data_IF_275683156471
#
_entry.id   IF_275683156471
#
_cell.length_a   1.000
_cell.length_b   1.000
_cell.length_c   1.000
_cell.angle_alpha   90.00
_cell.angle_beta   90.00
_cell.angle_gamma   90.00
#
_symmetry.space_group_name_H-M   'P 1'
#
loop_
_entity.id
_entity.type
_entity.pdbx_description
1 polymer ?
#
# COMPACT_ATOMS: atom_id res chain seq x y z
N UNK A 1 37.71 41.24 -32.87
CA UNK A 1 36.63 40.87 -32.03
C UNK A 1 36.58 39.46 -31.74
N UNK A 2 36.35 39.60 -30.04
CA UNK A 2 36.14 37.88 -29.69
C UNK A 2 34.59 38.06 -29.31
N UNK A 3 33.77 37.19 -30.22
CA UNK A 3 32.14 36.95 -30.06
C UNK A 3 32.02 36.12 -28.67
N UNK A 4 31.46 37.05 -28.03
CA UNK A 4 30.96 36.27 -26.85
C UNK A 4 30.28 34.92 -27.29
N UNK A 5 30.60 33.67 -26.66
CA UNK A 5 30.06 32.34 -26.59
C UNK A 5 28.06 32.84 -26.42
N UNK A 6 27.33 32.36 -27.64
CA UNK A 6 26.40 31.97 -27.34
C UNK A 6 26.11 31.06 -26.22
N UNK A 7 25.29 31.88 -25.13
CA UNK A 7 25.02 30.72 -24.20
C UNK A 7 23.29 30.51 -24.34
N UNK A 8 23.07 29.22 -23.91
CA UNK A 8 21.56 28.72 -24.23
C UNK A 8 21.25 28.64 -22.59
N UNK A 9 20.55 29.07 -22.17
CA UNK A 9 20.01 28.46 -20.91
C UNK A 9 18.95 27.52 -20.39
N UNK A 10 18.72 26.53 -20.26
CA UNK A 10 18.12 25.33 -19.79
C UNK A 10 17.68 25.62 -17.96
N UNK A 11 16.28 25.69 -17.53
CA UNK A 11 15.53 25.22 -16.78
C UNK A 11 14.99 23.54 -16.98
N UNK A 12 15.13 22.65 -16.31
CA UNK A 12 14.78 21.22 -16.39
C UNK A 12 13.78 21.32 -15.08
N UNK A 13 12.30 20.76 -15.46
CA UNK A 13 11.32 20.25 -13.89
C UNK A 13 10.59 19.19 -14.58
N UNK A 14 10.96 18.11 -13.54
CA UNK A 14 10.58 16.96 -13.94
C UNK A 14 10.42 16.01 -12.18
N UNK A 15 9.23 16.26 -12.02
CA UNK A 15 8.35 15.94 -11.02
C UNK A 15 8.94 16.51 -9.51
N UNK A 16 10.34 15.78 -9.01
CA UNK A 16 10.62 16.26 -7.37
C UNK A 16 12.40 16.92 -8.22
N UNK A 17 12.56 16.63 -9.26
CA UNK A 17 14.32 17.51 -9.77
C UNK A 17 13.93 19.23 -10.28
N UNK A 18 14.47 19.23 -10.01
CA UNK A 18 14.68 21.01 -10.80
C UNK A 18 15.98 21.00 -10.89
N UNK A 19 16.81 21.74 -12.17
CA UNK A 19 17.97 21.93 -12.45
C UNK A 19 18.25 22.75 -13.37
N UNK A 20 18.92 24.00 -13.07
CA UNK A 20 18.97 25.21 -13.87
C UNK A 20 20.77 25.14 -14.34
N UNK A 21 20.80 25.19 -15.82
CA UNK A 21 22.31 25.70 -16.07
C UNK A 21 22.23 26.79 -17.46
N UNK A 22 23.58 27.16 -17.57
CA UNK A 22 23.68 27.83 -18.55
C UNK A 22 24.72 27.62 -19.29
N UNK A 23 24.78 27.08 -20.60
CA UNK A 23 26.54 26.93 -21.54
C UNK A 23 25.76 26.84 -22.94
N UNK A 24 27.19 26.79 -23.23
CA UNK A 24 27.37 27.08 -25.01
C UNK A 24 26.19 25.73 -25.52
N UNK A 25 26.05 26.00 -27.06
CA UNK A 25 24.75 24.99 -27.51
C UNK A 25 25.41 23.42 -27.24
N UNK A 26 26.88 23.06 -27.67
CA UNK A 26 27.27 21.81 -27.88
C UNK A 26 27.33 21.23 -26.19
N UNK A 27 27.63 22.23 -25.27
CA UNK A 27 27.62 21.54 -23.85
C UNK A 27 26.20 21.36 -23.48
N UNK A 28 25.50 22.23 -23.79
CA UNK A 28 23.85 22.14 -23.70
C UNK A 28 23.77 20.97 -23.62
N UNK A 29 23.58 20.40 -24.89
CA UNK A 29 23.09 18.70 -25.74
C UNK A 29 23.42 17.55 -24.70
N UNK A 30 25.02 18.12 -24.28
CA UNK A 30 25.35 17.13 -23.42
C UNK A 30 25.53 16.85 -21.88
N UNK A 31 24.80 18.04 -21.60
CA UNK A 31 23.75 18.04 -19.94
C UNK A 31 22.36 17.47 -20.04
N UNK A 32 21.91 18.15 -21.05
CA UNK A 32 20.45 17.94 -21.07
C UNK A 32 20.85 16.71 -21.11
N UNK A 33 21.51 15.87 -22.47
CA UNK A 33 21.50 13.95 -22.24
C UNK A 33 22.30 13.49 -21.44
N UNK A 34 22.79 13.84 -20.35
CA UNK A 34 23.67 13.31 -19.41
C UNK A 34 22.32 13.11 -18.11
N UNK A 35 21.52 14.71 -18.04
CA UNK A 35 20.55 14.57 -17.48
C UNK A 35 19.20 13.32 -17.20
N UNK A 36 19.05 12.96 -18.63
CA UNK A 36 17.75 12.12 -18.85
C UNK A 36 18.49 10.76 -19.06
N UNK A 37 19.96 10.33 -19.05
CA UNK A 37 20.59 9.21 -19.18
C UNK A 37 21.01 8.44 -17.35
N UNK A 38 21.35 9.56 -16.52
CA UNK A 38 21.69 9.63 -15.11
C UNK A 38 20.40 9.40 -14.68
N UNK A 39 19.46 10.22 -14.69
CA UNK A 39 18.20 10.62 -13.26
C UNK A 39 16.93 10.08 -13.81
N UNK A 40 16.65 10.08 -15.57
CA UNK A 40 15.47 8.78 -15.41
C UNK A 40 15.52 7.34 -15.10
N UNK A 41 16.76 6.78 -15.44
CA UNK A 41 16.64 5.44 -14.88
C UNK A 41 16.93 4.93 -13.61
N UNK A 42 17.28 6.05 -12.26
CA UNK A 42 17.20 5.88 -11.28
C UNK A 42 15.92 6.20 -10.82
N UNK A 43 14.98 7.50 -11.12
CA UNK A 43 14.10 7.33 -10.69
C UNK A 43 12.85 6.32 -11.46
N UNK A 44 13.27 5.96 -12.22
CA UNK A 44 11.88 4.91 -12.93
C UNK A 44 12.66 3.60 -11.99
N UNK A 45 13.58 2.88 -11.70
CA UNK A 45 14.09 2.48 -10.57
C UNK A 45 13.31 2.17 -9.01
N UNK A 46 13.84 3.94 -8.94
CA UNK A 46 12.74 4.06 -7.58
C UNK A 46 11.30 3.85 -7.47
N UNK A 47 10.79 4.54 -8.38
CA UNK A 47 9.55 3.88 -8.62
C UNK A 47 9.02 2.20 -8.79
N UNK A 48 10.14 1.34 -9.38
CA UNK A 48 9.64 0.20 -9.44
C UNK A 48 9.93 -0.45 -8.18
N UNK A 49 10.51 0.13 -7.24
CA UNK A 49 11.03 -0.49 -5.81
C UNK A 49 9.49 -0.12 -4.69
N UNK A 50 9.21 0.85 -5.34
CA UNK A 50 7.82 1.79 -4.63
C UNK A 50 6.64 0.79 -4.54
N UNK A 51 6.73 0.23 -2.98
CA UNK A 51 5.21 -0.44 -2.84
C UNK A 51 4.54 0.34 -2.80
N UNK A 52 3.31 0.19 -3.97
CA UNK A 52 1.96 0.91 -4.05
C UNK A 52 0.74 -0.50 -3.74
N UNK A 53 -0.06 -0.15 -3.75
CA UNK A 53 -1.54 -0.69 -4.01
C UNK A 53 -1.98 -0.02 -4.54
N UNK A 54 -2.56 -1.17 -5.80
CA UNK A 54 -4.03 -0.60 -6.35
C UNK A 54 -4.80 -1.17 -6.32
N UNK A 55 -5.93 -0.10 -5.33
CA UNK A 55 -6.75 0.20 -4.78
C UNK A 55 -7.94 -0.70 -6.34
N UNK A 56 -7.73 -0.36 -7.26
CA UNK A 56 -8.94 -0.47 -7.73
C UNK A 56 -8.80 -2.52 -8.28
N UNK A 57 -7.24 -2.92 -8.09
CA UNK A 57 -7.74 -4.41 -8.43
C UNK A 57 -7.64 -4.88 -6.78
N UNK A 58 -7.14 -4.59 -5.85
CA UNK A 58 -7.53 -4.81 -4.40
C UNK A 58 -8.80 -5.12 -3.97
N UNK A 59 -9.79 -4.04 -4.34
CA UNK A 59 -11.50 -3.82 -4.53
C UNK A 59 -11.83 -5.22 -4.99
N UNK A 60 -11.49 -6.00 -6.59
CA UNK A 60 -11.90 -6.88 -7.22
C UNK A 60 -11.21 -7.93 -6.59
N UNK A 61 -10.33 -7.96 -6.15
CA UNK A 61 -9.75 -8.98 -5.09
C UNK A 61 -10.56 -9.35 -4.37
N UNK A 62 -10.76 -8.48 -3.66
CA UNK A 62 -12.03 -8.97 -1.92
C UNK A 62 -13.03 -9.03 -2.63
N UNK A 63 -13.71 -9.01 -3.65
CA UNK A 63 -15.39 -8.90 -3.98
C UNK A 63 -15.51 -10.87 -4.22
N UNK A 64 -16.75 -10.86 -2.80
CA UNK A 64 -16.86 -12.15 -2.88
C UNK A 64 -16.75 -12.51 -1.68
N UNK A 65 -15.28 -11.94 -1.05
CA UNK A 65 -14.66 -12.00 0.26
C UNK A 65 -14.92 -11.31 1.63
N UNK A 66 -15.55 -9.71 1.09
CA UNK A 66 -15.86 -8.85 2.06
C UNK A 66 -16.99 -7.89 1.51
N UNK A 67 -17.64 -7.21 1.67
CA UNK A 67 -18.79 -6.55 1.93
C UNK A 67 -19.02 -5.35 2.48
N UNK A 68 -19.60 -4.20 2.37
CA UNK A 68 -20.09 -3.00 2.91
C UNK A 68 -21.48 -2.99 3.27
N UNK A 69 -21.95 -3.01 4.27
CA UNK A 69 -23.30 -2.41 4.53
C UNK A 69 -23.32 -1.16 5.42
N UNK A 70 -24.43 -0.35 5.71
CA UNK A 70 -24.75 1.01 6.53
C UNK A 70 -24.14 0.54 8.36
N UNK A 71 -23.79 -0.34 8.63
CA UNK A 71 -23.25 -0.87 9.96
C UNK A 71 -21.65 -1.66 9.61
N UNK A 72 -21.15 -0.90 8.57
CA UNK A 72 -20.07 -1.45 8.51
C UNK A 72 -19.01 -2.62 7.69
N UNK A 73 -18.34 -2.81 7.42
CA UNK A 73 -17.54 -4.28 7.27
C UNK A 73 -18.08 -5.46 7.63
N UNK A 74 -18.05 -6.38 6.67
CA UNK A 74 -18.62 -7.68 6.41
C UNK A 74 -18.04 -9.13 5.48
N UNK A 75 -17.35 -9.93 6.42
CA UNK A 75 -17.10 -11.06 5.65
C UNK A 75 -18.08 -11.65 4.91
N UNK A 76 -17.82 -12.13 3.80
CA UNK A 76 -18.80 -13.11 3.02
C UNK A 76 -18.45 -14.41 3.01
N UNK A 77 -17.19 -14.65 3.70
CA UNK A 77 -16.97 -16.41 3.36
C UNK A 77 -17.23 -16.63 5.72
N UNK A 78 -16.75 -18.25 5.05
CA UNK A 78 -17.15 -18.92 6.38
C UNK A 78 -15.85 -18.69 7.14
N UNK A 79 -16.30 -18.29 8.10
CA UNK A 79 -15.06 -17.77 9.61
C UNK A 79 -14.40 -19.05 10.04
N UNK A 80 -14.92 -20.63 9.75
CA UNK A 80 -15.12 -21.97 10.21
C UNK A 80 -13.85 -22.59 9.05
N UNK A 81 -13.69 -21.82 7.93
CA UNK A 81 -12.59 -21.93 7.03
C UNK A 81 -11.63 -21.68 6.95
N UNK A 82 -11.63 -20.70 7.84
CA UNK A 82 -10.39 -19.66 8.06
C UNK A 82 -9.68 -19.85 9.39
N UNK A 83 -8.29 -19.75 9.08
CA UNK A 83 -7.45 -19.69 10.70
C UNK A 83 -7.89 -18.32 11.52
N UNK A 84 -7.21 -18.22 12.43
CA UNK A 84 -7.26 -16.64 12.72
C UNK A 84 -6.69 -15.77 12.64
N UNK A 85 -5.48 -16.15 12.04
CA UNK A 85 -4.59 -14.88 11.25
C UNK A 85 -5.26 -14.51 10.32
N UNK A 86 -5.86 -15.48 9.32
CA UNK A 86 -6.86 -15.04 8.19
C UNK A 86 -8.02 -14.60 8.25
N UNK A 87 -8.83 -14.74 9.45
CA UNK A 87 -9.97 -13.59 9.47
C UNK A 87 -9.51 -12.47 10.41
N UNK A 88 -8.21 -12.45 11.03
CA UNK A 88 -7.49 -10.82 11.36
C UNK A 88 -7.39 -10.07 10.66
N UNK A 89 -7.18 -10.77 9.62
CA UNK A 89 -6.26 -10.10 8.01
C UNK A 89 -7.09 -9.69 7.44
N UNK A 90 -8.07 -10.38 6.97
CA UNK A 90 -9.24 -10.15 6.45
C UNK A 90 -10.46 -8.84 6.79
N UNK A 91 -9.97 -8.96 8.20
CA UNK A 91 -10.86 -7.87 8.70
C UNK A 91 -10.38 -6.14 8.53
N UNK A 92 -8.98 -6.44 9.10
CA UNK A 92 -8.21 -5.61 8.84
C UNK A 92 -8.01 -4.46 7.15
N UNK A 93 -8.10 -5.97 6.50
CA UNK A 93 -8.37 -5.39 4.69
C UNK A 93 -9.53 -4.90 4.70
N UNK A 94 -10.67 -5.01 5.31
CA UNK A 94 -12.16 -4.63 4.68
C UNK A 94 -11.74 -3.28 5.45
N UNK A 95 -11.19 -2.06 6.89
CA UNK A 95 -11.15 -1.56 7.52
C UNK A 95 -10.07 -0.85 6.51
N UNK A 96 -9.07 -1.37 5.77
CA UNK A 96 -7.89 -0.40 5.13
C UNK A 96 -9.22 -0.02 3.82
N UNK A 97 -9.62 -0.72 3.34
CA UNK A 97 -10.37 -0.83 1.76
C UNK A 97 -11.44 -0.23 1.88
N UNK A 98 -12.60 -0.13 3.24
CA UNK A 98 -13.72 0.38 3.73
C UNK A 98 -12.99 2.25 3.95
N UNK A 99 -12.17 2.48 4.42
CA UNK A 99 -11.29 3.59 4.42
C UNK A 99 -11.11 4.13 3.30
N UNK A 100 -9.85 4.00 2.39
CA UNK A 100 -9.77 4.37 1.27
C UNK A 100 -10.91 4.12 0.20
N UNK A 101 -12.42 3.64 0.39
CA UNK A 101 -13.01 4.02 -0.45
C UNK A 101 -14.39 5.00 -0.30
N UNK A 102 -13.99 5.95 1.26
CA UNK A 102 -14.63 6.32 1.87
C UNK A 102 -15.97 5.82 2.55
N UNK A 103 -15.60 4.12 2.97
CA UNK A 103 -17.03 3.85 2.89
C UNK A 103 -17.12 3.70 5.02
N UNK A 104 -15.58 4.10 5.30
CA UNK A 104 -15.40 3.99 6.66
C UNK A 104 -14.42 4.98 7.15
N UNK A 105 -15.32 5.89 8.35
CA UNK A 105 -14.20 7.21 8.86
C UNK A 105 -12.53 6.52 9.33
N UNK A 106 -12.46 5.46 9.40
CA UNK A 106 -10.83 5.05 9.58
C UNK A 106 -10.69 3.63 9.26
N UNK A 107 -9.46 3.03 9.21
CA UNK A 107 -9.02 1.79 9.24
C UNK A 107 -8.11 0.89 10.08
N UNK A 108 -8.26 1.81 11.31
CA UNK A 108 -7.66 1.34 12.27
C UNK A 108 -9.18 0.59 13.30
N UNK A 109 -8.68 -0.21 14.10
CA UNK A 109 -9.34 -1.64 14.61
C UNK A 109 -9.08 -1.96 15.34
N UNK A 110 -10.34 -1.66 17.18
CA UNK A 110 -9.94 -2.06 18.11
C UNK A 110 -9.62 -3.41 18.41
N UNK A 111 -9.02 -3.88 19.52
CA UNK A 111 -8.59 -4.97 19.71
C UNK A 111 -9.93 -5.86 20.25
N UNK A 112 -10.88 -4.97 20.95
CA UNK A 112 -12.05 -5.65 21.07
C UNK A 112 -13.05 -5.74 20.44
N UNK A 113 -13.18 -5.32 19.35
CA UNK A 113 -13.78 -5.14 17.89
C UNK A 113 -13.33 -6.84 17.41
N UNK A 114 -12.04 -6.43 17.50
CA UNK A 114 -11.19 -7.63 16.36
C UNK A 114 -11.76 -8.98 17.59
N UNK A 115 -11.66 -8.89 18.32
CA UNK A 115 -11.77 -9.64 19.75
C UNK A 115 -13.21 -10.31 19.31
N UNK A 116 -14.12 -9.50 19.23
CA UNK A 116 -15.21 -9.74 18.88
C UNK A 116 -15.59 -10.36 18.05
N UNK A 117 -15.13 -10.25 16.78
CA UNK A 117 -15.30 -10.72 15.35
C UNK A 117 -14.50 -11.79 14.96
N UNK A 118 -13.22 -11.71 15.89
CA UNK A 118 -12.75 -13.33 15.92
C UNK A 118 -13.36 -14.64 16.12
N UNK A 119 -14.43 -14.17 17.57
CA UNK A 119 -15.18 -15.11 18.63
C UNK A 119 -14.36 -15.95 19.73
N UNK A 120 -12.80 -15.38 19.72
CA UNK A 120 -12.06 -16.17 20.62
C UNK A 120 -11.55 -15.52 22.03
N UNK A 121 -10.70 -15.68 22.66
CA UNK A 121 -10.96 -15.20 24.10
C UNK A 121 -9.85 -14.28 23.30
N UNK A 122 -9.67 -13.17 25.03
CA UNK A 122 -8.72 -11.98 24.61
C UNK A 122 -7.20 -12.48 24.46
N UNK A 123 -6.76 -13.32 25.16
CA UNK A 123 -5.60 -14.15 25.40
C UNK A 123 -5.28 -14.58 23.71
N UNK A 124 -6.61 -15.30 23.26
CA UNK A 124 -5.78 -15.82 21.88
C UNK A 124 -6.09 -14.72 20.51
N UNK A 125 -6.33 -13.65 20.87
CA UNK A 125 -6.90 -12.73 20.06
C UNK A 125 -5.36 -11.46 20.59
N UNK A 126 -4.53 -11.41 21.11
CA UNK A 126 -3.44 -10.25 21.46
C UNK A 126 -2.53 -11.70 21.14
N UNK A 127 -2.26 -12.84 21.29
CA UNK A 127 -1.38 -14.02 20.28
C UNK A 127 -1.34 -13.50 19.25
N UNK A 128 -1.98 -13.89 18.32
CA UNK A 128 -2.46 -13.90 17.24
C UNK A 128 -1.91 -12.35 16.76
N UNK A 129 -2.45 -11.25 17.09
CA UNK A 129 -1.99 -9.83 16.58
C UNK A 129 -0.89 -9.31 16.95
N UNK A 130 -0.20 -10.49 17.76
CA UNK A 130 1.04 -9.96 18.68
C UNK A 130 2.26 -10.61 17.06
N UNK A 131 1.93 -11.71 16.91
CA UNK A 131 2.48 -12.65 15.83
C UNK A 131 2.43 -11.90 14.54
N UNK A 132 1.27 -11.26 14.55
CA UNK A 132 0.95 -10.42 13.00
C UNK A 132 1.58 -8.91 12.87
N UNK A 133 2.01 -8.58 14.44
CA UNK A 133 2.45 -7.24 14.31
C UNK A 133 4.37 -8.13 14.11
N UNK A 134 4.85 -8.57 14.52
CA UNK A 134 6.28 -9.43 14.53
C UNK A 134 6.53 -9.63 13.17
N UNK A 135 5.28 -9.77 11.99
CA UNK A 135 5.37 -10.18 11.24
C UNK A 135 5.37 -8.97 9.80
N UNK A 136 5.29 -7.70 10.65
CA UNK A 136 5.25 -6.11 9.61
C UNK A 136 3.91 -6.34 8.99
N UNK A 137 3.04 -7.41 9.26
CA UNK A 137 1.50 -7.50 8.44
C UNK A 137 0.84 -6.37 8.57
N UNK A 138 0.78 -5.99 10.11
CA UNK A 138 -0.34 -5.17 10.87
C UNK A 138 0.29 -4.10 12.12
N UNK A 139 0.10 -3.00 11.94
CA UNK A 139 0.82 -1.83 12.61
C UNK A 139 -0.49 -1.76 13.70
N UNK A 140 0.46 -1.66 15.30
CA UNK A 140 -0.77 -1.08 16.48
C UNK A 140 -0.24 0.61 16.36
N UNK A 141 -1.54 1.10 16.58
CA UNK A 141 -1.58 2.64 16.44
C UNK A 141 -0.94 3.02 17.97
N UNK A 142 -0.90 4.38 17.56
CA UNK A 142 -0.57 5.20 19.32
C UNK A 142 -1.60 4.78 19.81
N UNK A 143 -3.14 4.88 19.40
CA UNK A 143 -4.15 4.52 20.27
C UNK A 143 -4.51 3.57 20.22
N UNK A 144 -4.00 2.19 20.46
CA UNK A 144 -4.14 0.95 20.86
C UNK A 144 -4.66 0.48 19.98
N UNK A 145 -5.06 0.14 18.76
CA UNK A 145 -5.59 -0.20 17.24
C UNK A 145 -4.71 -0.98 16.44
N UNK A 146 -5.51 -1.08 15.95
CA UNK A 146 -4.78 -2.22 14.61
C UNK A 146 -5.05 -1.74 13.31
N UNK A 147 -4.03 -2.22 12.42
CA UNK A 147 -4.32 -1.58 11.35
C UNK A 147 -3.56 -2.30 10.13
N UNK A 148 -3.59 -2.64 8.81
CA UNK A 148 -3.00 -3.41 8.37
C UNK A 148 -1.79 -2.80 7.37
N UNK A 149 -0.61 -3.02 7.26
CA UNK A 149 0.75 -2.22 6.26
C UNK A 149 0.14 -2.13 5.18
N UNK A 150 1.13 -1.47 4.56
CA UNK A 150 0.77 -1.23 2.86
C UNK A 150 1.64 -2.61 2.63
N UNK A 151 2.50 -3.06 3.43
CA UNK A 151 3.61 -4.71 2.99
C UNK A 151 2.37 -5.71 3.46
N UNK A 152 1.45 -5.92 4.55
CA UNK A 152 0.32 -6.39 5.07
C UNK A 152 -0.40 -6.31 4.00
N UNK A 153 -0.80 -5.72 3.02
CA UNK A 153 -2.20 -5.72 1.41
C UNK A 153 -1.27 -6.30 0.68
N UNK A 154 0.14 -5.87 0.21
CA UNK A 154 0.48 -6.56 -0.81
C UNK A 154 0.72 -8.17 -0.64
N UNK A 155 1.21 -8.37 0.30
CA UNK A 155 1.31 -9.68 0.94
C UNK A 155 -0.39 -10.39 0.94
N UNK A 156 -1.37 -10.21 1.14
CA UNK A 156 -2.41 -10.35 1.20
C UNK A 156 -2.91 -10.54 -0.17
N UNK A 157 -2.90 -9.69 -0.81
CA UNK A 157 -3.36 -9.63 -2.55
C UNK A 157 -2.45 -10.90 -3.44
N UNK A 158 -1.19 -10.89 -2.88
CA UNK A 158 -0.32 -12.12 -3.29
C UNK A 158 -0.75 -13.39 -3.44
N UNK A 159 -0.66 -13.29 -1.94
CA UNK A 159 -0.88 -15.11 -1.99
C UNK A 159 -2.32 -15.34 -0.64
N UNK A 160 -2.71 -14.75 0.08
CA UNK A 160 -4.18 -14.85 0.88
C UNK A 160 -5.22 -15.09 0.43
N UNK A 161 -5.32 -13.79 -1.03
CA UNK A 161 -7.00 -13.51 -0.84
C UNK A 161 -7.43 -14.85 -2.09
N UNK A 162 -6.22 -15.34 -2.30
CA UNK A 162 -6.48 -16.57 -3.64
C UNK A 162 -6.51 -17.81 -2.64
N UNK A 163 -5.47 -17.88 -1.55
CA UNK A 163 -5.87 -19.20 -0.69
C UNK A 163 -7.11 -18.99 -0.08
N UNK A 164 -7.74 -18.06 0.66
CA UNK A 164 -9.57 -17.61 1.06
C UNK A 164 -9.67 -18.54 0.18
N UNK A 165 -10.23 -18.11 -1.20
CA UNK A 165 -11.23 -18.31 -1.90
C UNK A 165 -10.80 -19.65 -2.61
N UNK A 166 -10.23 -20.49 -2.78
CA UNK A 166 -9.74 -21.74 -2.85
C UNK A 166 -10.61 -22.29 -1.57
N UNK A 167 -10.66 -21.93 -0.26
CA UNK A 167 -10.79 -22.59 0.49
C UNK A 167 -12.65 -22.61 0.48
N UNK A 168 -12.53 -21.44 0.19
CA UNK A 168 -13.99 -20.77 0.87
C UNK A 168 -15.28 -21.06 -0.71
N UNK A 169 -14.54 -21.43 -1.85
CA UNK A 169 -15.46 -21.31 -2.89
C UNK A 169 -16.22 -20.09 -3.13
N UNK A 170 -15.42 -18.94 -2.72
CA UNK A 170 -15.50 -17.55 -3.25
C UNK A 170 -14.94 -16.95 -4.30
#
# INVERSE_FOLDING_TARGET
MTEKPEKVAVNIKYKDVEKTFSAPPEETWLLLSKFFSEFLPSFEIANKLLLSVDLQQLAKDCEGLIAFSQEGANLLVSKSKLTDNETLLLWLLAGYLGHKLGMMASDAVSKEELQAKLGKSGKITSTRLGELVKSDLVAKTSDEKFTVTTFGVAQMQKDLLSKIRAKTGA
#
